data_IF_201905387067
#
_entry.id   IF_201905387067
#
_cell.length_a   1.000
_cell.length_b   1.000
_cell.length_c   1.000
_cell.angle_alpha   90.00
_cell.angle_beta   90.00
_cell.angle_gamma   90.00
#
_symmetry.space_group_name_H-M   'P 1'
#
loop_
_entity.id
_entity.type
_entity.pdbx_description
1 polymer ?
#
# COMPACT_ATOMS: atom_id res chain seq x y z
N UNK A 1 32.44 26.65 17.02
CA UNK A 1 30.84 26.85 17.31
C UNK A 1 30.21 26.67 15.92
N UNK A 2 30.37 27.82 15.17
CA UNK A 2 29.17 27.80 13.84
C UNK A 2 29.43 26.89 12.88
N UNK A 3 30.53 25.97 12.56
CA UNK A 3 30.70 25.16 11.15
C UNK A 3 29.58 23.73 11.58
N UNK A 4 29.52 23.57 13.36
CA UNK A 4 29.07 22.43 13.45
C UNK A 4 27.17 22.89 14.19
N UNK A 5 27.37 24.18 13.99
CA UNK A 5 25.77 24.44 13.72
C UNK A 5 25.41 24.19 12.36
N UNK A 6 25.74 25.02 11.32
CA UNK A 6 25.45 24.64 9.91
C UNK A 6 25.43 23.22 9.66
N UNK A 7 26.59 22.54 10.11
CA UNK A 7 26.57 20.64 10.00
C UNK A 7 25.22 20.30 10.68
N UNK A 8 24.61 20.65 11.66
CA UNK A 8 23.59 20.32 12.19
C UNK A 8 22.53 20.89 11.25
N UNK A 9 21.65 21.98 11.05
CA UNK A 9 20.77 22.68 10.47
C UNK A 9 20.81 21.76 8.68
N UNK A 10 21.73 21.62 8.57
CA UNK A 10 21.47 20.99 7.08
C UNK A 10 21.11 19.28 7.58
N UNK A 11 21.40 18.80 8.61
CA UNK A 11 21.21 17.53 8.81
C UNK A 11 19.48 17.37 9.18
N UNK A 12 19.10 18.45 10.28
CA UNK A 12 17.74 18.61 10.44
C UNK A 12 16.89 19.09 9.38
N UNK A 13 17.11 19.83 8.34
CA UNK A 13 16.84 20.27 6.80
C UNK A 13 16.77 18.44 5.83
N UNK A 14 17.54 17.80 5.83
CA UNK A 14 17.69 16.86 5.38
C UNK A 14 16.55 15.85 6.19
N UNK A 15 16.41 15.54 7.44
CA UNK A 15 15.48 14.89 7.74
C UNK A 15 14.06 15.24 7.55
N UNK A 16 13.85 16.37 7.18
CA UNK A 16 12.24 17.07 6.59
C UNK A 16 12.17 16.58 5.46
N UNK A 17 12.89 16.47 4.66
CA UNK A 17 13.33 16.03 3.07
C UNK A 17 12.94 14.55 2.77
N UNK A 18 12.71 13.90 3.88
CA UNK A 18 12.61 12.42 4.27
C UNK A 18 10.82 11.72 4.43
N UNK A 19 10.02 12.78 4.99
CA UNK A 19 8.41 13.25 5.15
C UNK A 19 7.98 13.07 3.25
N UNK A 20 8.77 12.54 2.54
CA UNK A 20 7.80 12.31 1.33
C UNK A 20 6.35 11.58 1.83
N UNK A 21 5.59 12.63 1.35
CA UNK A 21 4.32 11.68 1.36
C UNK A 21 3.90 10.28 1.05
N UNK A 22 3.66 9.50 1.49
CA UNK A 22 4.04 8.05 1.71
C UNK A 22 2.63 8.09 1.92
N UNK A 23 1.59 7.65 0.96
CA UNK A 23 0.42 7.15 0.90
C UNK A 23 0.38 5.66 1.38
N UNK A 24 1.67 4.93 1.24
CA UNK A 24 1.05 3.41 1.06
C UNK A 24 2.89 3.15 1.68
N UNK A 25 2.33 1.87 2.51
CA UNK A 25 3.85 0.85 2.19
C UNK A 25 4.10 0.72 1.02
N UNK A 26 5.56 0.71 0.01
CA UNK A 26 5.68 -0.05 -0.81
C UNK A 26 7.22 -1.16 -0.68
N UNK A 27 7.66 -2.07 -1.84
CA UNK A 27 8.62 -2.72 -1.77
C UNK A 27 9.58 -1.98 -1.18
N UNK A 28 9.96 -0.81 -0.82
CA UNK A 28 11.31 -0.09 -0.67
C UNK A 28 10.93 -0.26 1.02
N UNK A 29 10.11 -0.12 1.56
CA UNK A 29 9.42 -0.15 2.91
C UNK A 29 9.58 -1.63 3.43
N UNK A 30 9.35 -2.22 2.61
CA UNK A 30 9.31 -3.73 2.99
C UNK A 30 11.05 -4.43 2.72
N UNK A 31 11.95 -4.02 2.06
CA UNK A 31 13.24 -4.45 2.12
C UNK A 31 13.64 -3.27 3.67
N UNK A 32 13.39 -2.05 3.84
CA UNK A 32 13.98 -1.45 4.85
C UNK A 32 13.92 -2.41 6.03
N UNK A 33 12.89 -3.32 5.88
CA UNK A 33 12.32 -4.04 7.23
C UNK A 33 13.55 -4.91 8.09
N UNK A 34 14.60 -4.96 6.76
CA UNK A 34 15.71 -6.13 7.31
C UNK A 34 16.75 -4.93 7.93
N UNK A 35 16.67 -3.60 7.57
CA UNK A 35 17.99 -2.98 8.27
C UNK A 35 17.18 -2.67 9.55
N UNK A 36 16.14 -2.46 9.76
CA UNK A 36 15.32 -2.24 11.14
C UNK A 36 15.35 -3.43 12.17
N UNK A 37 15.25 -4.45 11.53
CA UNK A 37 15.64 -5.68 12.18
C UNK A 37 17.09 -6.18 12.60
N UNK A 38 17.94 -5.62 11.91
CA UNK A 38 19.40 -5.65 12.42
C UNK A 38 19.64 -6.82 11.90
N UNK A 39 19.29 -7.58 11.07
CA UNK A 39 19.45 -8.47 10.51
C UNK A 39 18.83 -9.89 11.62
N UNK A 40 18.05 -9.56 12.33
CA UNK A 40 17.53 -11.01 13.04
C UNK A 40 15.99 -11.33 12.51
N UNK A 41 16.21 -11.98 11.56
CA UNK A 41 15.37 -12.82 11.29
C UNK A 41 13.46 -12.81 11.84
N UNK A 42 13.13 -13.06 13.24
CA UNK A 42 12.31 -13.05 14.04
C UNK A 42 11.98 -11.57 13.98
N UNK A 43 12.49 -10.80 14.22
CA UNK A 43 11.76 -9.93 14.29
C UNK A 43 11.74 -9.28 13.29
N UNK A 44 12.46 -9.30 12.01
CA UNK A 44 12.08 -9.13 10.45
C UNK A 44 10.39 -9.56 9.95
N UNK A 45 10.45 -11.07 10.71
CA UNK A 45 9.19 -11.26 10.64
C UNK A 45 8.04 -10.59 11.30
N UNK A 46 8.11 -10.42 12.35
CA UNK A 46 7.48 -9.87 13.22
C UNK A 46 6.97 -8.82 13.17
N UNK A 47 7.84 -7.88 12.37
CA UNK A 47 7.71 -6.20 12.24
C UNK A 47 6.68 -6.36 10.48
N UNK A 48 7.01 -7.51 9.81
CA UNK A 48 5.95 -7.89 8.16
C UNK A 48 4.65 -8.48 8.47
N UNK A 49 4.81 -9.35 9.33
CA UNK A 49 3.71 -9.82 9.88
C UNK A 49 2.75 -8.58 10.32
N UNK A 50 3.29 -8.05 11.34
CA UNK A 50 2.16 -7.16 11.93
C UNK A 50 1.86 -5.95 11.40
N UNK A 51 2.41 -5.80 10.26
CA UNK A 51 2.01 -4.97 9.01
C UNK A 51 0.44 -5.23 7.94
N UNK A 52 1.14 -6.90 7.74
CA UNK A 52 -0.28 -7.56 6.97
C UNK A 52 -1.26 -7.56 7.92
N UNK A 53 -1.52 -8.61 9.14
CA UNK A 53 -2.39 -8.16 9.61
C UNK A 53 -3.34 -6.96 10.50
N UNK A 54 -2.53 -5.89 10.54
CA UNK A 54 -3.02 -5.01 10.23
C UNK A 54 -4.18 -4.54 9.05
N UNK A 55 -3.14 -4.84 8.42
CA UNK A 55 -4.02 -4.66 6.79
C UNK A 55 -5.34 -5.59 6.45
N UNK A 56 -5.41 -6.95 7.29
CA UNK A 56 -6.47 -7.93 7.26
C UNK A 56 -7.44 -7.22 8.14
N UNK A 57 -7.23 -6.82 9.40
CA UNK A 57 -8.05 -6.45 10.50
C UNK A 57 -8.85 -5.33 10.48
N UNK A 58 -7.65 -3.98 9.78
CA UNK A 58 -8.64 -3.06 8.70
C UNK A 58 -9.69 -3.32 7.79
N UNK A 59 -9.12 -4.19 7.01
CA UNK A 59 -9.92 -5.17 5.70
C UNK A 59 -11.24 -5.37 6.83
N UNK A 60 -11.14 -6.60 7.62
CA UNK A 60 -12.13 -6.86 8.32
C UNK A 60 -13.13 -6.21 8.82
N UNK A 61 -12.96 -4.65 10.03
CA UNK A 61 -13.81 -4.03 10.44
C UNK A 61 -14.22 -3.02 9.29
N UNK A 62 -13.85 -2.77 8.02
CA UNK A 62 -14.48 -1.70 7.33
C UNK A 62 -15.83 -2.59 6.62
N UNK A 63 -14.92 -3.86 6.11
CA UNK A 63 -16.17 -4.64 5.86
C UNK A 63 -17.56 -5.24 6.62
N UNK A 64 -16.97 -5.18 8.07
CA UNK A 64 -18.31 -5.60 8.67
C UNK A 64 -19.38 -4.19 9.52
N UNK A 65 -18.21 -2.99 8.89
CA UNK A 65 -19.10 -1.86 9.20
C UNK A 65 -20.18 -1.45 7.81
N UNK A 66 -19.70 -1.49 6.75
CA UNK A 66 -20.35 -1.51 5.58
C UNK A 66 -21.88 -2.58 5.44
N UNK A 67 -21.09 -3.77 6.09
CA UNK A 67 -22.18 -5.02 5.83
C UNK A 67 -23.25 -4.46 6.99
N UNK A 68 -22.98 -4.06 8.04
CA UNK A 68 -24.16 -3.52 9.03
C UNK A 68 -25.36 -2.27 8.24
N UNK A 69 -24.90 -1.92 7.05
CA UNK A 69 -25.49 -0.30 6.53
C UNK A 69 -26.35 -1.22 5.65
N UNK A 70 -25.56 -1.87 4.57
CA UNK A 70 -25.93 -2.44 3.41
C UNK A 70 -25.05 -3.92 3.23
N UNK A 71 -25.93 -4.81 2.79
CA UNK A 71 -24.82 -6.10 3.02
C UNK A 71 -23.97 -6.70 1.13
N UNK A 72 -25.31 -6.31 0.48
CA UNK A 72 -24.70 -6.64 -0.62
C UNK A 72 -23.60 -5.51 -1.34
N UNK A 73 -23.73 -4.27 -0.47
CA UNK A 73 -22.61 -3.29 -0.79
C UNK A 73 -20.98 -3.99 -0.13
N UNK A 74 -21.57 -4.26 0.32
CA UNK A 74 -20.11 -4.64 1.28
C UNK A 74 -19.34 -6.24 0.49
N UNK A 75 -20.04 -6.82 0.30
CA UNK A 75 -20.12 -8.08 -0.57
C UNK A 75 -19.31 -7.76 -1.80
N UNK A 76 -20.36 -7.02 -2.44
CA UNK A 76 -19.39 -6.78 -3.51
C UNK A 76 -17.84 -5.35 -3.55
N UNK A 77 -17.67 -5.29 -2.49
CA UNK A 77 -17.10 -4.06 -2.46
C UNK A 77 -15.47 -4.56 -1.77
N UNK A 78 -15.84 -5.69 -0.93
CA UNK A 78 -14.41 -6.32 -0.78
C UNK A 78 -14.78 -7.58 -1.10
N UNK A 79 -14.93 -8.02 -2.20
CA UNK A 79 -14.90 -9.39 -3.15
C UNK A 79 -13.60 -10.11 -3.11
N UNK A 80 -12.64 -9.29 -2.99
CA UNK A 80 -11.35 -9.65 -3.41
C UNK A 80 -10.42 -10.50 -2.88
N UNK A 81 -10.63 -11.76 -2.94
CA UNK A 81 -9.51 -12.95 -1.71
C UNK A 81 -8.34 -12.54 -1.75
N UNK A 82 -8.16 -11.90 -0.18
CA UNK A 82 -6.55 -11.69 0.17
C UNK A 82 -6.62 -12.41 1.65
N UNK A 83 -7.33 -13.54 1.90
CA UNK A 83 -7.24 -14.55 3.29
C UNK A 83 -6.77 -15.91 2.65
N UNK A 84 -6.75 -16.11 1.34
CA UNK A 84 -6.17 -18.01 1.34
C UNK A 84 -5.30 -18.25 2.04
N UNK A 85 -3.75 -17.11 1.93
CA UNK A 85 -2.70 -17.37 2.34
C UNK A 85 -2.65 -16.81 4.01
N UNK A 86 -1.99 -17.93 4.95
CA UNK A 86 -1.69 -17.34 5.72
C UNK A 86 -1.01 -16.15 5.65
N UNK A 87 -0.84 -15.50 7.39
CA UNK A 87 -0.16 -14.15 7.46
C UNK A 87 1.09 -14.64 6.83
N UNK A 88 1.74 -15.51 7.36
CA UNK A 88 3.05 -15.84 7.66
C UNK A 88 3.79 -16.65 5.94
N UNK A 89 2.73 -17.24 5.21
CA UNK A 89 2.52 -17.66 3.55
C UNK A 89 2.74 -16.04 3.16
N UNK A 90 1.77 -15.28 3.47
CA UNK A 90 1.62 -14.26 2.55
C UNK A 90 3.03 -13.42 2.50
N UNK A 91 3.53 -12.61 3.83
CA UNK A 91 5.10 -12.32 4.57
C UNK A 91 6.16 -13.28 3.52
N UNK A 92 6.24 -14.35 3.36
CA UNK A 92 7.09 -15.23 2.27
C UNK A 92 6.38 -14.92 0.80
N UNK A 93 5.42 -14.66 0.43
CA UNK A 93 5.17 -14.42 -0.74
C UNK A 93 5.08 -12.99 -1.42
N UNK A 94 5.47 -11.98 -0.30
CA UNK A 94 5.78 -10.79 -0.75
C UNK A 94 7.52 -10.74 -0.76
N UNK A 95 7.84 -11.39 -0.10
CA UNK A 95 9.31 -11.31 -0.06
C UNK A 95 9.92 -11.47 -1.24
N UNK A 96 9.40 -12.86 -1.85
CA UNK A 96 9.70 -13.14 -3.20
C UNK A 96 8.97 -12.12 -4.67
N UNK A 97 7.81 -11.76 -4.15
CA UNK A 97 7.35 -10.41 -5.14
C UNK A 97 8.36 -9.38 -5.47
N UNK A 98 8.71 -8.74 -4.08
CA UNK A 98 9.50 -8.00 -4.16
C UNK A 98 10.94 -7.94 -4.18
N UNK A 99 11.14 -9.41 -4.23
CA UNK A 99 13.09 -9.76 -4.88
C UNK A 99 12.95 -9.22 -6.69
N UNK A 100 11.79 -8.77 -7.44
CA UNK A 100 12.30 -8.09 -8.54
C UNK A 100 12.14 -6.58 -8.13
N UNK A 101 12.81 -5.96 -8.76
CA UNK A 101 13.11 -4.82 -8.81
C UNK A 101 12.17 -3.60 -9.62
N UNK A 102 11.61 -4.23 -10.72
CA UNK A 102 10.65 -3.77 -11.33
C UNK A 102 8.82 -3.68 -10.19
N UNK A 103 9.26 -4.37 -9.59
CA UNK A 103 8.21 -4.58 -8.17
C UNK A 103 7.89 -3.47 -6.87
N UNK A 104 9.28 -2.88 -6.72
CA UNK A 104 9.26 -1.92 -5.82
C UNK A 104 8.01 -0.90 -5.48
N UNK A 105 7.98 -0.27 -6.65
CA UNK A 105 6.67 0.84 -6.43
C UNK A 105 5.19 0.26 -6.35
N UNK A 106 5.22 -0.87 -6.11
CA UNK A 106 3.81 -1.55 -5.91
C UNK A 106 3.67 -1.52 -4.74
N UNK A 107 2.36 -1.10 -4.02
CA UNK A 107 2.07 -0.96 -2.84
C UNK A 107 1.80 -2.23 -2.02
N UNK A 108 2.15 -2.39 -0.74
CA UNK A 108 2.17 -3.71 -0.27
C UNK A 108 0.62 -4.01 -0.04
N UNK A 109 -0.35 -3.32 0.26
CA UNK A 109 -1.88 -4.36 -0.05
C UNK A 109 -2.08 -4.43 -1.68
N UNK A 110 -1.40 -4.00 -2.91
CA UNK A 110 -2.27 -4.76 -3.88
C UNK A 110 -1.11 -5.71 -4.02
N UNK A 111 -0.17 -5.71 -4.00
CA UNK A 111 1.01 -7.09 -3.36
C UNK A 111 0.36 -8.07 -2.73
N UNK A 112 -0.31 -8.01 -1.58
CA UNK A 112 -0.96 -9.01 -0.78
C UNK A 112 -1.81 -9.62 -1.95
N UNK A 113 -3.10 -8.57 -2.74
CA UNK A 113 -3.74 -9.14 -3.30
C UNK A 113 -3.18 -10.29 -4.66
N UNK A 114 -2.14 -9.86 -4.99
CA UNK A 114 -1.56 -10.45 -6.39
C UNK A 114 -0.82 -11.44 -5.70
N UNK A 115 -0.58 -12.07 -4.65
CA UNK A 115 -0.47 -13.10 -3.79
C UNK A 115 -0.84 -14.00 -3.63
N UNK A 116 -2.52 -13.44 -3.21
CA UNK A 116 -3.61 -14.37 -2.49
C UNK A 116 -3.66 -15.02 -4.09
N UNK A 117 -3.68 -13.72 -5.54
CA UNK A 117 -4.17 -14.43 -6.88
C UNK A 117 -3.62 -15.67 -7.65
N UNK A 118 -2.33 -15.66 -7.23
CA UNK A 118 -1.24 -16.72 -7.53
C UNK A 118 -1.36 -17.82 -6.76
N UNK A 119 -1.51 -18.14 -5.50
CA UNK A 119 -2.17 -18.72 -4.52
C UNK A 119 -2.98 -19.70 -4.64
N UNK A 120 -3.91 -18.89 -5.19
CA UNK A 120 -5.42 -19.79 -5.76
C UNK A 120 -5.22 -20.24 -6.97
N UNK A 121 -4.62 -19.74 -7.77
CA UNK A 121 -3.89 -19.98 -9.52
C UNK A 121 -4.91 -19.57 -10.38
N UNK A 122 -5.50 -18.35 -9.97
CA UNK A 122 -5.58 -17.36 -10.61
C UNK A 122 -5.43 -17.65 -12.42
N UNK A 123 -5.75 -17.29 -13.34
CA UNK A 123 -5.27 -17.14 -14.74
C UNK A 123 -4.17 -16.65 -14.90
N UNK A 124 -2.97 -16.77 -15.66
CA UNK A 124 -1.71 -15.40 -15.17
C UNK A 124 -2.29 -14.50 -16.02
N UNK A 125 -2.79 -14.38 -17.38
CA UNK A 125 -3.09 -12.84 -17.86
C UNK A 125 -3.82 -12.10 -16.82
N UNK A 126 -5.01 -12.86 -16.12
CA UNK A 126 -5.92 -11.77 -15.20
C UNK A 126 -4.90 -11.37 -14.32
N UNK A 127 -3.82 -11.70 -13.83
CA UNK A 127 -2.73 -11.31 -12.77
C UNK A 127 -2.23 -10.24 -13.20
N UNK A 128 -1.74 -10.86 -14.85
CA UNK A 128 -0.43 -10.27 -15.33
C UNK A 128 -1.59 -8.89 -15.32
N UNK A 129 -2.73 -8.23 -16.22
CA UNK A 129 -3.32 -7.27 -16.18
C UNK A 129 -3.65 -6.40 -15.21
N UNK A 130 -3.80 -7.39 -13.82
CA UNK A 130 -4.00 -6.40 -12.56
C UNK A 130 -2.57 -5.76 -12.16
N UNK A 131 -1.64 -6.69 -11.99
CA UNK A 131 -0.03 -6.09 -12.01
C UNK A 131 0.16 -4.75 -12.92
N UNK A 132 -0.30 -4.72 -14.06
CA UNK A 132 0.08 -3.27 -15.08
C UNK A 132 -1.04 -2.76 -14.74
N UNK A 133 -2.47 -2.99 -14.25
CA UNK A 133 -3.17 -1.69 -13.63
C UNK A 133 -3.04 -1.14 -12.55
N UNK A 134 -2.19 -1.60 -11.39
CA UNK A 134 -1.46 -1.64 -10.13
C UNK A 134 -0.46 -0.55 -10.57
N UNK A 135 0.34 -0.51 -11.74
CA UNK A 135 1.55 -0.16 -11.61
C UNK A 135 1.50 1.10 -12.68
N UNK A 136 0.42 0.84 -13.06
CA UNK A 136 -0.44 2.54 -13.86
C UNK A 136 -1.07 3.08 -13.13
N UNK A 137 -1.90 2.30 -11.92
CA UNK A 137 -2.96 3.59 -11.37
C UNK A 137 -1.53 3.96 -10.34
N UNK A 138 -0.99 3.30 -9.49
CA UNK A 138 0.25 3.89 -8.42
C UNK A 138 1.14 4.82 -9.31
N UNK A 139 1.58 5.09 -10.44
CA UNK A 139 2.46 5.99 -11.04
C UNK A 139 1.77 7.18 -11.31
N UNK A 140 0.26 7.05 -11.76
CA UNK A 140 -1.01 8.41 -12.15
C UNK A 140 -1.19 8.70 -10.79
N UNK A 141 -1.54 7.99 -9.57
CA UNK A 141 -1.41 8.80 -8.21
C UNK A 141 -0.42 9.46 -7.46
N UNK A 142 1.10 8.89 -7.84
CA UNK A 142 2.13 9.36 -7.34
C UNK A 142 2.65 10.95 -8.01
N UNK A 143 2.32 10.79 -9.17
CA UNK A 143 2.66 12.07 -9.96
C UNK A 143 1.33 13.18 -10.08
N UNK A 144 -0.22 12.94 -9.37
CA UNK A 144 -1.02 13.82 -9.17
C UNK A 144 -0.58 14.24 -7.65
N UNK A 145 -0.06 13.25 -6.81
CA UNK A 145 0.88 14.16 -5.33
C UNK A 145 1.76 14.78 -5.65
N UNK A 146 2.51 14.57 -6.61
CA UNK A 146 3.58 15.85 -6.67
C UNK A 146 2.84 17.02 -7.22
N UNK A 147 2.19 16.79 -7.99
CA UNK A 147 1.06 18.31 -8.32
C UNK A 147 0.46 19.02 -7.59
N UNK A 148 -0.33 18.38 -6.55
CA UNK A 148 -1.31 18.56 -5.79
C UNK A 148 -1.32 18.13 -4.50
N UNK A 149 -1.95 18.96 -3.71
CA UNK A 149 -1.98 18.01 -2.53
C UNK A 149 -3.31 16.86 -2.49
N UNK A 150 -2.90 16.22 -0.94
CA UNK A 150 -3.72 15.08 -1.21
C UNK A 150 -5.29 15.41 -1.13
N UNK A 151 -5.33 16.65 -0.12
CA UNK A 151 -7.22 17.17 0.38
C UNK A 151 -7.30 17.46 -1.21
N UNK A 152 -6.51 18.22 -1.58
CA UNK A 152 -7.22 18.93 -3.13
C UNK A 152 -7.65 17.66 -4.07
N UNK A 153 -6.71 16.60 -4.24
CA UNK A 153 -7.26 15.74 -5.01
C UNK A 153 -8.24 14.75 -4.22
N UNK A 154 -8.82 14.63 -3.21
CA UNK A 154 -10.34 14.07 -3.22
C UNK A 154 -11.02 15.10 -3.10
N UNK A 155 -10.66 16.89 -2.96
CA UNK A 155 -12.11 17.27 -3.50
C UNK A 155 -11.88 17.61 -4.57
N UNK A 156 -11.19 17.58 -5.49
CA UNK A 156 -11.34 17.09 -6.57
C UNK A 156 -12.42 16.14 -7.68
N UNK A 157 -11.97 14.83 -6.54
CA UNK A 157 -12.69 13.85 -7.04
C UNK A 157 -14.12 13.76 -6.96
N UNK A 158 -14.49 14.84 -5.31
CA UNK A 158 -15.87 14.68 -4.51
C UNK A 158 -16.66 16.04 -5.38
N UNK A 159 -15.89 16.95 -5.97
CA UNK A 159 -16.45 18.19 -6.76
C UNK A 159 -16.86 17.55 -8.11
N UNK A 160 -16.27 16.92 -8.97
CA UNK A 160 -16.79 16.00 -10.07
C UNK A 160 -17.69 14.50 -9.93
N UNK A 161 -17.94 13.88 -9.16
CA UNK A 161 -18.92 13.33 -8.43
C UNK A 161 -20.54 14.13 -8.08
N UNK A 162 -20.27 15.63 -7.21
CA UNK A 162 -21.24 16.15 -7.50
C UNK A 162 -22.38 16.90 -8.77
N UNK A 163 -20.94 16.99 -9.59
CA UNK A 163 -21.46 17.45 -10.79
C UNK A 163 -21.96 16.78 -11.83
N UNK A 164 -21.91 15.32 -11.66
CA UNK A 164 -22.32 14.10 -12.10
C UNK A 164 -23.62 13.66 -11.56
N UNK A 165 -23.87 13.98 -10.57
CA UNK A 165 -25.14 13.76 -10.08
C UNK A 165 -26.85 14.51 -10.64
N UNK A 166 -27.27 14.37 -11.37
CA UNK A 166 -28.43 15.04 -11.70
C UNK A 166 -29.09 15.80 -10.73
N UNK A 167 -28.86 17.07 -10.83
CA UNK A 167 -29.64 18.25 -9.91
C UNK A 167 -30.84 17.52 -10.27
N UNK A 168 -31.12 17.31 -8.96
CA UNK A 168 -32.70 17.06 -8.11
C UNK A 168 -33.50 18.62 -7.96
#
# INVERSE_FOLDING_TARGET
>A
MIKYLIVLVSFIIGLQGQQQNRLFWDGGDWKRVKQLAEGNLEIEYRIKAAYVNGVLDGRLFFYLKTWSVEQGLADSLYAETIDYLSPRELVRSLDNFYADPLMVYVPVTSAMIIANMYAERIPLKIIDAYVQQTKFWINDLLLRLDEHSPAELLEEKHEKHREKQPRN
#
